data_IF_430985358745
#
_entry.id   IF_430985358745
#
_cell.length_a   1.000
_cell.length_b   1.000
_cell.length_c   1.000
_cell.angle_alpha   90.00
_cell.angle_beta   90.00
_cell.angle_gamma   90.00
#
_symmetry.space_group_name_H-M   'P 1'
#
loop_
_entity.id
_entity.type
_entity.pdbx_description
1 polymer ?
#
# COMPACT_ATOMS: atom_id res chain seq x y z
N UNK A 1 0.60 0.45 -8.98
CA UNK A 1 0.71 0.26 -8.09
C UNK A 1 -0.21 -0.35 -6.55
N UNK A 2 -0.24 -0.64 -5.76
CA UNK A 2 -1.33 -1.02 -4.80
C UNK A 2 -2.31 -0.53 -4.41
N UNK A 3 -3.60 -0.80 -4.97
CA UNK A 3 -4.57 0.14 -4.44
C UNK A 3 -5.85 -0.69 -4.13
N UNK A 4 -6.66 0.29 -3.31
CA UNK A 4 -8.03 -0.39 -2.58
C UNK A 4 -9.30 -0.04 -2.78
N UNK A 5 -10.44 -0.55 -2.85
CA UNK A 5 -11.77 0.19 -3.44
C UNK A 5 -11.91 0.68 -2.18
N UNK A 6 -12.85 1.80 -1.98
CA UNK A 6 -13.04 2.35 -0.78
C UNK A 6 -14.56 3.08 -1.50
N UNK A 7 -15.11 3.06 -0.48
CA UNK A 7 -16.74 3.62 -0.91
C UNK A 7 -16.94 5.40 -0.28
N UNK A 8 -17.73 5.89 -0.97
CA UNK A 8 -17.86 6.92 -0.69
C UNK A 8 -19.28 7.33 -0.52
N UNK A 9 -19.88 7.33 0.20
CA UNK A 9 -21.59 7.98 0.90
C UNK A 9 -21.71 9.19 1.24
N UNK A 10 -22.26 10.24 0.45
CA UNK A 10 -22.72 11.50 0.78
C UNK A 10 -23.84 11.63 1.95
N UNK A 11 -23.50 12.18 3.49
CA UNK A 11 -24.65 12.42 4.23
C UNK A 11 -25.16 13.92 4.12
N UNK A 12 -26.24 13.67 3.96
CA UNK A 12 -26.85 15.08 3.58
C UNK A 12 -27.07 16.18 4.91
N UNK A 13 -27.41 15.30 5.83
CA UNK A 13 -27.31 15.70 7.29
C UNK A 13 -25.69 16.52 7.71
N UNK A 14 -25.11 15.61 7.73
CA UNK A 14 -23.37 16.43 8.29
C UNK A 14 -22.86 17.04 7.13
N UNK A 15 -23.15 17.00 6.00
CA UNK A 15 -23.18 17.73 4.73
C UNK A 15 -21.41 17.53 4.33
N UNK A 16 -21.03 15.56 4.66
CA UNK A 16 -19.65 15.29 4.50
C UNK A 16 -20.01 13.69 3.85
N UNK A 17 -18.26 13.60 2.54
CA UNK A 17 -18.44 13.01 1.94
C UNK A 17 -18.29 11.52 3.49
N UNK A 18 -18.69 10.51 3.45
CA UNK A 18 -17.93 9.41 4.70
C UNK A 18 -17.31 8.46 3.41
N UNK A 19 -16.02 7.58 3.96
CA UNK A 19 -15.65 6.94 3.63
C UNK A 19 -15.19 5.83 4.22
N UNK A 20 -15.49 4.67 3.03
CA UNK A 20 -14.99 3.33 4.66
C UNK A 20 -13.99 2.11 3.24
N UNK A 21 -12.86 1.64 3.39
CA UNK A 21 -12.52 0.59 2.82
C UNK A 21 -13.17 -0.87 3.12
N UNK A 22 -14.13 -1.50 2.38
CA UNK A 22 -14.56 -2.56 2.62
C UNK A 22 -13.74 -4.25 2.81
N UNK A 23 -12.33 -4.33 2.30
CA UNK A 23 -11.18 -4.76 2.74
C UNK A 23 -10.08 -4.54 4.30
N UNK A 24 -10.43 -3.45 4.29
CA UNK A 24 -9.73 -2.95 5.31
C UNK A 24 -10.57 -2.74 7.03
N UNK A 25 -11.04 -3.43 7.50
CA UNK A 25 -12.22 -3.28 8.43
C UNK A 25 -11.73 -2.04 9.81
N UNK A 26 -12.27 -0.67 9.74
CA UNK A 26 -12.15 -0.07 10.62
C UNK A 26 -11.55 1.35 10.26
N UNK A 27 -11.05 0.55 8.23
CA UNK A 27 -10.41 2.08 7.79
C UNK A 27 -11.25 3.18 7.45
N UNK A 28 -11.66 3.97 8.08
CA UNK A 28 -12.54 5.03 7.93
C UNK A 28 -12.59 6.07 7.62
N UNK A 29 -12.89 7.24 7.20
CA UNK A 29 -12.91 9.03 7.20
C UNK A 29 -13.58 9.50 6.73
N UNK A 30 -13.73 10.87 6.28
CA UNK A 30 -14.45 11.76 5.77
C UNK A 30 -13.83 13.04 5.16
N UNK A 31 -14.50 13.61 4.59
CA UNK A 31 -14.28 14.94 4.00
C UNK A 31 -15.33 15.74 3.64
N UNK A 32 -15.59 17.20 3.74
CA UNK A 32 -16.51 17.90 3.25
C UNK A 32 -16.68 18.02 1.58
N UNK A 33 -15.82 18.09 1.17
CA UNK A 33 -15.79 17.63 -0.58
C UNK A 33 -15.30 16.60 -0.40
N UNK A 34 -15.90 16.23 -2.23
CA UNK A 34 -14.90 14.59 -2.61
C UNK A 34 -13.58 15.02 -2.74
N UNK A 35 -13.07 16.24 -3.13
CA UNK A 35 -11.49 16.04 -3.57
C UNK A 35 -10.51 15.95 -1.67
N UNK A 36 -11.05 16.70 -0.93
CA UNK A 36 -10.95 16.69 0.80
C UNK A 36 -10.88 14.94 1.37
N UNK A 37 -12.12 14.11 0.90
CA UNK A 37 -12.33 13.35 0.85
C UNK A 37 -11.41 12.24 0.42
N UNK A 38 -11.28 12.16 -0.72
CA UNK A 38 -10.15 11.37 -1.61
C UNK A 38 -8.63 11.68 -0.89
N UNK A 39 -8.51 13.14 -0.68
CA UNK A 39 -6.74 13.11 0.44
C UNK A 39 -6.83 12.55 1.54
N UNK A 40 -8.13 12.73 2.39
CA UNK A 40 -8.20 11.62 3.71
C UNK A 40 -8.18 10.48 3.00
N UNK A 41 -8.84 10.22 2.74
CA UNK A 41 -8.99 7.93 2.33
C UNK A 41 -7.73 8.03 1.54
N UNK A 42 -6.37 8.52 1.10
CA UNK A 42 -4.79 8.17 0.54
C UNK A 42 -4.08 8.32 2.05
N UNK A 43 -4.51 9.22 3.21
CA UNK A 43 -3.65 9.27 4.44
C UNK A 43 -4.29 8.36 5.32
N UNK A 44 -5.47 7.58 5.26
CA UNK A 44 -6.35 6.60 6.19
C UNK A 44 -5.53 5.51 5.91
N UNK A 45 -6.11 5.27 4.78
CA UNK A 45 -4.99 3.92 4.21
C UNK A 45 -3.93 4.25 4.25
N UNK A 46 -2.61 4.68 4.12
CA UNK A 46 -1.38 4.75 4.48
C UNK A 46 -1.42 4.28 5.84
N UNK A 47 -1.90 5.42 6.43
CA UNK A 47 -1.72 5.10 8.21
C UNK A 47 -2.50 3.55 8.57
N UNK A 48 -3.43 2.93 7.83
CA UNK A 48 -3.50 1.83 8.32
C UNK A 48 -2.97 0.66 7.50
N UNK A 49 -2.34 0.15 6.44
CA UNK A 49 -1.36 -0.05 6.05
C UNK A 49 0.06 -0.32 6.95
N UNK A 50 0.52 1.15 7.35
CA UNK A 50 1.47 1.09 8.12
C UNK A 50 1.39 0.38 9.52
N UNK A 51 0.23 0.52 10.08
CA UNK A 51 -0.05 0.05 11.56
C UNK A 51 0.22 -1.36 11.15
N UNK A 52 -0.85 -1.91 10.78
CA UNK A 52 -0.90 -3.34 10.09
C UNK A 52 0.01 -4.00 9.82
N UNK A 53 0.95 -3.43 9.09
CA UNK A 53 2.73 -3.99 8.65
C UNK A 53 3.39 -4.20 10.08
N UNK A 54 3.34 -2.94 10.74
CA UNK A 54 4.15 -2.91 11.92
C UNK A 54 3.63 -3.64 13.41
N UNK A 55 2.29 -4.25 13.64
CA UNK A 55 1.88 -5.30 14.28
C UNK A 55 1.81 -6.72 13.76
N UNK A 56 2.84 -6.55 12.77
CA UNK A 56 3.10 -7.88 11.83
C UNK A 56 2.18 -8.81 11.67
N UNK A 57 0.51 -7.90 11.12
CA UNK A 57 -0.15 -8.76 10.43
C UNK A 57 -0.35 -8.89 9.12
N UNK A 58 -1.16 -9.61 8.70
CA UNK A 58 -1.28 -10.04 7.33
C UNK A 58 -1.92 -8.76 7.16
N UNK A 59 -1.52 -7.93 5.62
CA UNK A 59 -2.16 -7.04 5.02
C UNK A 59 -3.02 -7.90 3.87
N UNK A 60 -4.22 -7.31 4.13
CA UNK A 60 -5.19 -8.04 3.30
C UNK A 60 -5.17 -7.49 1.69
N UNK A 61 -5.94 -8.74 0.97
CA UNK A 61 -5.48 -8.41 -0.55
C UNK A 61 -7.10 -7.47 -0.89
N UNK A 62 -6.30 -6.74 -2.03
CA UNK A 62 -7.48 -5.45 -2.56
C UNK A 62 -8.66 -6.21 -3.32
N UNK A 63 -10.09 -6.57 -2.84
CA UNK A 63 -10.86 -6.91 -3.67
C UNK A 63 -11.06 -6.22 -4.70
N UNK A 64 -11.97 -6.83 -5.91
CA UNK A 64 -12.43 -5.89 -7.20
C UNK A 64 -13.83 -5.34 -7.24
N UNK A 65 -13.92 -5.12 -6.20
CA UNK A 65 -15.07 -3.93 -5.83
C UNK A 65 -15.27 -3.13 -6.71
N UNK A 66 -16.46 -3.03 -7.38
CA UNK A 66 -16.62 -1.46 -8.77
C UNK A 66 -18.20 -1.64 -8.29
N UNK A 67 -18.46 -0.19 -8.10
CA UNK A 67 -19.62 0.50 -8.32
C UNK A 67 -19.21 1.65 -8.43
N UNK A 68 -20.53 2.67 -8.71
CA UNK A 68 -20.56 3.93 -8.95
C UNK A 68 -19.79 4.91 -7.93
N UNK A 69 -20.11 4.82 -6.20
CA UNK A 69 -19.38 5.53 -5.93
C UNK A 69 -18.11 4.33 -5.23
N UNK A 70 -17.46 3.72 -5.64
CA UNK A 70 -16.46 3.38 -5.48
C UNK A 70 -15.36 4.02 -5.88
N UNK A 71 -14.46 4.79 -5.31
CA UNK A 71 -13.28 4.80 -6.31
C UNK A 71 -11.65 4.20 -5.75
N UNK A 72 -10.76 3.89 -6.40
CA UNK A 72 -9.34 3.10 -6.30
C UNK A 72 -8.60 4.22 -5.52
N UNK A 73 -8.08 3.60 -4.35
CA UNK A 73 -7.31 4.95 -3.74
C UNK A 73 -6.03 4.21 -3.51
N UNK A 74 -5.45 4.64 -3.72
CA UNK A 74 -3.75 4.21 -3.83
C UNK A 74 -2.83 5.25 -2.72
N UNK A 75 -2.08 4.67 -1.50
CA UNK A 75 -1.63 4.88 -0.61
C UNK A 75 -0.07 5.52 -0.86
N UNK A 76 -0.02 6.15 -0.05
CA UNK A 76 1.98 7.15 -0.24
C UNK A 76 2.36 6.08 -0.85
N UNK A 77 2.86 6.75 -1.91
CA UNK A 77 4.10 5.51 -2.80
C UNK A 77 5.14 5.21 -2.53
N UNK A 78 5.51 5.30 -1.24
CA UNK A 78 6.72 4.68 -0.73
C UNK A 78 6.39 3.33 0.35
N UNK A 79 5.04 3.54 1.13
CA UNK A 79 4.20 2.28 1.70
C UNK A 79 3.70 1.62 0.61
N UNK A 80 3.10 2.30 -0.47
CA UNK A 80 2.40 0.99 -1.25
C UNK A 80 3.87 0.34 -1.81
N UNK A 81 5.28 0.86 -2.51
CA UNK A 81 6.24 0.22 -2.34
C UNK A 81 6.71 -0.98 -1.85
N UNK A 82 6.85 -0.94 -0.30
CA UNK A 82 7.01 -1.33 0.73
C UNK A 82 6.02 -2.68 1.05
N UNK A 83 4.79 -2.28 0.92
CA UNK A 83 3.71 -3.17 0.79
C UNK A 83 3.84 -4.45 -0.17
N UNK A 84 3.76 -3.48 -1.59
CA UNK A 84 3.71 -4.59 -2.55
C UNK A 84 4.93 -5.53 -2.69
N UNK A 85 6.22 -4.99 -2.43
CA UNK A 85 7.51 -5.74 -2.36
C UNK A 85 7.57 -7.05 -1.34
N UNK A 86 6.79 -6.36 -0.25
CA UNK A 86 6.73 -7.72 0.95
C UNK A 86 5.73 -8.61 0.04
N UNK A 87 4.66 -8.32 -0.52
CA UNK A 87 3.57 -9.56 -0.88
C UNK A 87 4.31 -10.19 -2.43
N UNK A 88 5.34 -9.32 -2.64
CA UNK A 88 6.05 -9.82 -3.89
C UNK A 88 6.71 -11.24 -3.80
N UNK A 89 7.74 -10.65 -2.45
CA UNK A 89 8.87 -11.46 -1.95
C UNK A 89 7.70 -13.26 -1.04
N UNK A 90 6.87 -12.79 -0.53
CA UNK A 90 6.17 -14.05 -0.23
C UNK A 90 5.44 -14.87 -0.78
N UNK A 91 4.85 -14.22 -2.19
CA UNK A 91 4.28 -14.56 -3.38
C UNK A 91 5.41 -15.60 -3.63
N UNK A 92 6.86 -15.23 -3.56
CA UNK A 92 7.89 -16.13 -4.51
C UNK A 92 8.55 -17.25 -3.45
N UNK A 93 8.11 -16.66 -2.31
CA UNK A 93 8.42 -18.05 -0.95
C UNK A 93 9.71 -17.54 -0.45
N UNK A 94 10.35 -16.11 -0.81
CA UNK A 94 11.65 -15.95 -0.57
C UNK A 94 11.60 -15.65 1.11
N UNK A 95 12.86 -15.49 2.17
CA UNK A 95 12.41 -14.84 3.36
C UNK A 95 13.55 -13.31 3.00
N UNK A 96 13.64 -12.91 3.65
CA UNK A 96 14.17 -11.11 3.45
C UNK A 96 15.59 -11.08 3.43
N UNK A 97 16.16 -12.46 3.93
CA UNK A 97 17.82 -12.96 4.18
C UNK A 97 18.23 -13.31 2.57
N UNK A 98 16.89 -14.09 1.65
CA UNK A 98 17.63 -14.44 0.92
C UNK A 98 17.42 -13.51 -0.37
N UNK A 99 16.57 -12.53 -0.29
CA UNK A 99 16.27 -11.18 -1.24
C UNK A 99 17.71 -10.37 -0.84
N UNK A 100 18.21 -10.04 -0.04
CA UNK A 100 19.29 -9.17 0.73
C UNK A 100 20.40 -9.98 0.25
N UNK A 101 20.94 -11.08 -0.01
CA UNK A 101 21.99 -12.12 -0.76
C UNK A 101 22.15 -12.18 -1.89
N UNK A 102 21.06 -12.30 -2.84
CA UNK A 102 20.65 -11.99 -4.14
C UNK A 102 20.96 -10.59 -4.23
N UNK A 103 21.03 -9.80 -3.78
CA UNK A 103 21.00 -8.30 -4.23
C UNK A 103 22.53 -7.96 -3.47
N UNK A 104 23.36 -8.50 -2.86
CA UNK A 104 24.69 -8.33 -2.12
C UNK A 104 24.52 -7.51 -1.20
N UNK A 105 23.29 -7.04 -0.59
CA UNK A 105 23.40 -5.85 1.01
C UNK A 105 22.74 -6.63 1.66
N UNK A 106 23.58 -6.09 2.59
CA UNK A 106 23.18 -6.57 3.99
C UNK A 106 21.55 -6.58 4.48
N UNK A 107 21.26 -7.42 5.22
CA UNK A 107 20.14 -8.03 5.44
C UNK A 107 19.26 -6.71 6.16
N UNK A 108 19.80 -6.07 7.19
CA UNK A 108 19.25 -4.73 8.19
C UNK A 108 19.33 -3.30 6.77
N UNK A 109 19.61 -3.98 5.73
CA UNK A 109 19.55 -2.40 4.69
C UNK A 109 18.04 -3.24 3.75
N UNK A 110 18.27 -4.39 3.87
CA UNK A 110 16.94 -5.17 2.97
C UNK A 110 15.89 -4.60 3.90
N UNK A 111 15.49 -4.91 5.30
CA UNK A 111 14.74 -4.64 6.07
C UNK A 111 14.21 -3.22 6.35
N UNK A 112 15.25 -1.99 5.80
CA UNK A 112 14.46 -0.82 5.55
C UNK A 112 13.42 -0.26 4.50
N UNK A 113 14.23 -1.12 3.27
CA UNK A 113 13.66 -1.06 2.00
C UNK A 113 12.25 -1.65 2.23
N UNK A 114 11.95 -2.82 2.91
CA UNK A 114 10.38 -3.62 3.10
C UNK A 114 9.42 -3.20 4.23
N UNK A 115 10.35 -1.89 5.06
CA UNK A 115 9.39 -1.46 6.33
C UNK A 115 8.33 0.10 5.60
N UNK A 116 7.42 0.01 5.57
CA UNK A 116 6.70 1.05 5.28
C UNK A 116 6.81 2.60 5.81
N UNK A 117 7.13 2.22 7.05
CA UNK A 117 7.44 3.82 7.68
C UNK A 117 9.06 4.23 7.56
N UNK A 118 9.94 3.51 6.25
CA UNK A 118 11.31 3.97 6.43
C UNK A 118 11.66 3.63 4.80
N UNK A 119 10.61 2.91 4.26
CA UNK A 119 10.88 2.55 2.32
C UNK A 119 11.55 3.78 1.87
N UNK A 120 12.53 4.06 1.22
CA UNK A 120 12.84 5.05 0.46
C UNK A 120 14.01 4.40 -0.19
N UNK A 121 13.74 3.48 -1.74
CA UNK A 121 14.90 3.22 -2.52
C UNK A 121 14.79 3.85 -3.65
N UNK A 122 16.65 4.11 -3.92
CA UNK A 122 16.50 4.50 -5.12
C UNK A 122 15.95 3.68 -6.75
N UNK A 123 16.19 4.34 -7.48
CA UNK A 123 15.53 3.75 -8.80
C UNK A 123 16.46 2.46 -9.02
N UNK A 124 17.63 2.75 -8.69
CA UNK A 124 18.83 1.24 -8.97
C UNK A 124 18.63 0.53 -8.62
N UNK A 125 18.56 0.20 -6.50
CA UNK A 125 17.82 -0.93 -6.27
C UNK A 125 15.97 -1.48 -6.71
N UNK A 126 15.64 -0.08 -7.03
CA UNK A 126 14.26 -0.83 -7.40
C UNK A 126 14.41 -2.02 -8.69
N UNK A 127 15.06 -1.19 -9.92
CA UNK A 127 15.29 -2.16 -10.48
C UNK A 127 16.01 -3.50 -10.66
N UNK A 128 17.34 -3.23 -9.57
CA UNK A 128 17.85 -5.03 -9.00
C UNK A 128 17.00 -5.43 -8.37
N UNK A 129 15.86 -5.29 -7.75
CA UNK A 129 14.62 -5.75 -7.10
C UNK A 129 13.82 -6.23 -8.28
N UNK A 130 13.19 -5.81 -9.51
CA UNK A 130 12.94 -6.27 -10.41
C UNK A 130 13.46 -7.60 -10.72
N UNK A 131 14.69 -7.34 -11.36
CA UNK A 131 15.41 -8.57 -11.57
C UNK A 131 15.51 -9.51 -11.29
N UNK A 132 15.22 -9.87 -9.30
CA UNK A 132 15.63 -10.57 -8.62
C UNK A 132 14.33 -11.09 -8.75
N UNK A 133 13.02 -10.97 -8.75
CA UNK A 133 11.64 -11.18 -8.80
C UNK A 133 11.57 -11.22 -9.90
N UNK A 134 11.65 -11.18 -11.29
CA UNK A 134 11.71 -11.20 -12.30
C UNK A 134 9.84 -10.93 -12.58
N UNK A 135 9.58 -9.41 -11.99
CA UNK A 135 8.51 -9.24 -11.82
C UNK A 135 8.21 -7.43 -11.46
N UNK A 136 7.65 -6.84 -12.28
CA UNK A 136 7.25 -4.86 -12.22
C UNK A 136 6.90 -5.09 -11.03
N UNK A 137 7.43 -4.00 -9.61
CA UNK A 137 7.49 -3.47 -8.67
C UNK A 137 6.96 -2.29 -8.56
N UNK A 138 7.17 -1.13 -10.02
CA UNK A 138 6.55 0.20 -10.01
C UNK A 138 5.54 -0.17 -11.22
N UNK A 139 4.70 0.80 -11.76
CA UNK A 139 3.82 0.60 -13.20
C UNK A 139 4.86 2.07 -13.64
N UNK A 140 4.61 2.01 -14.38
CA UNK A 140 5.43 3.49 -15.56
C UNK A 140 4.55 3.55 -16.84
N UNK A 141 4.05 4.38 -16.61
CA UNK A 141 3.07 4.80 -17.81
C UNK A 141 1.50 4.89 -17.46
#
# INVERSE_FOLDING_TARGET
MISYPSIFEYDHTDGVYNVSFPDLPGCVTYGETLDEAKRNAEEALSAYLESVDSRRLRIPEPSDLRRDNVYLIEPDTRIGFAVRLKKQREAQGLSQADVADQLGIAYQTYQRIEDPAKSNPTLKTILKLEKVFKHRLVDVG
#
